data_IF_085837657021
#
_entry.id   IF_085837657021
#
_cell.length_a   1.000
_cell.length_b   1.000
_cell.length_c   1.000
_cell.angle_alpha   90.00
_cell.angle_beta   90.00
_cell.angle_gamma   90.00
#
_symmetry.space_group_name_H-M   'P 1'
#
loop_
_entity.id
_entity.type
_entity.pdbx_description
1 polymer ?
#
# COMPACT_ATOMS: atom_id res chain seq x y z
N UNK A 1 7.41 -3.53 29.04
CA UNK A 1 7.85 -3.58 27.96
C UNK A 1 6.54 -3.83 27.37
N UNK A 2 6.01 -2.86 25.81
CA UNK A 2 5.15 -2.99 25.48
C UNK A 2 5.29 -4.34 24.28
N UNK A 3 4.58 -4.58 23.92
CA UNK A 3 4.84 -6.07 22.52
C UNK A 3 5.70 -5.10 21.46
N UNK A 4 6.96 -5.83 21.13
CA UNK A 4 7.66 -6.04 19.66
C UNK A 4 7.01 -4.92 18.66
N UNK A 5 7.52 -3.78 18.14
CA UNK A 5 7.40 -3.39 17.12
C UNK A 5 7.10 -4.64 15.92
N UNK A 6 5.85 -4.72 15.07
CA UNK A 6 5.75 -5.90 13.72
C UNK A 6 6.18 -5.35 12.66
N UNK A 7 7.54 -5.22 11.98
CA UNK A 7 7.81 -5.31 10.97
C UNK A 7 9.15 -5.04 10.61
N UNK A 8 9.65 -4.16 9.67
CA UNK A 8 11.27 -4.06 9.40
C UNK A 8 11.56 -2.32 9.49
N UNK A 9 13.00 -2.40 9.27
CA UNK A 9 13.25 -1.31 9.54
C UNK A 9 14.64 -1.06 8.91
N UNK A 10 15.59 -0.15 8.57
CA UNK A 10 16.27 -0.24 7.85
C UNK A 10 17.45 -1.08 6.98
N UNK A 11 16.68 -2.39 6.64
CA UNK A 11 17.21 -3.03 5.72
C UNK A 11 17.24 -2.50 4.17
N UNK A 12 18.82 -3.12 3.38
CA UNK A 12 18.77 -2.85 2.09
C UNK A 12 19.35 -3.88 1.36
N UNK A 13 18.42 -4.07 0.15
CA UNK A 13 19.03 -5.02 -1.00
C UNK A 13 18.21 -6.51 -0.48
N UNK A 14 17.58 -6.48 0.74
CA UNK A 14 16.60 -7.80 1.23
C UNK A 14 15.42 -8.47 0.72
N UNK A 15 15.39 -9.23 0.68
CA UNK A 15 13.76 -9.94 0.88
C UNK A 15 13.35 -10.31 2.04
N UNK A 16 12.23 -9.70 2.41
CA UNK A 16 11.82 -9.48 3.68
C UNK A 16 10.00 -10.63 3.50
N UNK A 17 9.79 -10.98 4.92
CA UNK A 17 8.69 -11.83 4.93
C UNK A 17 8.02 -11.76 6.17
N UNK A 18 6.82 -11.19 6.28
CA UNK A 18 5.99 -12.04 7.59
C UNK A 18 5.04 -12.42 6.91
N UNK A 19 4.49 -13.70 7.97
CA UNK A 19 3.71 -14.61 7.53
C UNK A 19 1.81 -14.55 8.32
N UNK A 20 1.16 -15.14 8.30
CA UNK A 20 0.11 -14.74 9.26
C UNK A 20 -0.16 -14.96 10.58
N UNK A 21 0.86 -15.76 10.81
CA UNK A 21 1.35 -15.57 12.28
C UNK A 21 1.57 -14.27 13.38
N UNK A 22 2.70 -13.85 12.40
CA UNK A 22 2.99 -12.59 12.95
C UNK A 22 2.16 -11.38 12.20
N UNK A 23 1.48 -11.33 11.19
CA UNK A 23 0.35 -10.02 11.48
C UNK A 23 -0.70 -10.40 11.55
N UNK A 24 -1.48 -11.17 12.24
CA UNK A 24 -3.08 -11.80 12.91
C UNK A 24 -2.95 -10.16 13.29
N UNK A 25 -3.81 -9.11 12.96
CA UNK A 25 -4.17 -8.09 13.12
C UNK A 25 -3.56 -6.95 14.19
N UNK A 26 -2.23 -7.29 14.16
CA UNK A 26 -1.10 -6.42 14.48
C UNK A 26 -0.80 -4.90 13.00
N UNK A 27 -0.73 -3.68 13.99
CA UNK A 27 0.02 -2.90 13.52
C UNK A 27 1.60 -3.12 12.60
N UNK A 28 1.54 -2.92 11.32
CA UNK A 28 2.76 -3.32 10.40
C UNK A 28 3.45 -1.70 10.07
N UNK A 29 4.95 -1.80 10.61
CA UNK A 29 5.73 -0.74 10.31
C UNK A 29 6.74 -1.25 9.26
N UNK A 30 6.84 -0.21 8.31
CA UNK A 30 7.93 -0.96 7.52
C UNK A 30 8.68 0.62 7.29
N UNK A 31 10.02 0.58 7.86
CA UNK A 31 10.99 2.16 7.79
C UNK A 31 11.84 1.99 7.03
N UNK A 32 12.27 2.80 6.65
CA UNK A 32 13.90 3.60 5.98
C UNK A 32 14.35 2.12 5.24
N UNK A 33 13.84 1.74 4.61
CA UNK A 33 14.22 0.26 3.61
C UNK A 33 14.65 0.85 2.11
N UNK A 34 15.42 0.42 1.58
CA UNK A 34 16.54 0.47 0.38
C UNK A 34 16.32 -0.96 -0.39
N UNK A 35 15.58 -0.35 -1.53
CA UNK A 35 15.92 -1.63 -2.84
C UNK A 35 14.89 -2.75 -1.94
N UNK A 36 14.70 -2.50 -1.18
CA UNK A 36 13.85 -4.45 -0.31
C UNK A 36 12.43 -4.91 -1.30
N UNK A 37 12.28 -6.38 -0.99
CA UNK A 37 11.32 -6.91 -1.44
C UNK A 37 10.66 -7.09 -0.42
N UNK A 38 9.30 -6.92 0.01
CA UNK A 38 8.90 -7.32 0.94
C UNK A 38 7.46 -8.03 0.95
N UNK A 39 7.22 -9.18 1.40
CA UNK A 39 6.02 -9.93 1.15
C UNK A 39 5.02 -9.70 2.69
N UNK A 40 4.14 -9.18 2.69
CA UNK A 40 3.22 -9.71 4.07
C UNK A 40 2.17 -10.35 3.59
N UNK A 41 2.30 -11.79 3.94
CA UNK A 41 0.77 -12.40 3.69
C UNK A 41 0.26 -13.02 5.15
N UNK A 42 -0.98 -12.35 5.22
CA UNK A 42 -1.82 -12.51 6.11
C UNK A 42 -2.43 -11.11 5.91
N UNK A 43 -3.82 -10.75 7.37
CA UNK A 43 -4.46 -9.82 7.53
C UNK A 43 -3.66 -8.86 8.66
N UNK A 44 -2.75 -7.71 8.17
CA UNK A 44 -2.70 -6.93 9.31
C UNK A 44 -3.77 -5.85 9.40
N UNK A 45 -3.40 -4.91 10.80
CA UNK A 45 -4.62 -4.17 11.38
C UNK A 45 -4.76 -2.89 10.51
N UNK A 46 -2.94 -2.74 10.66
CA UNK A 46 -2.60 -1.37 10.20
C UNK A 46 -1.20 -1.40 9.02
N UNK A 47 -1.50 -1.04 8.15
CA UNK A 47 0.41 -0.94 7.29
C UNK A 47 0.93 0.67 7.62
N UNK A 48 1.58 0.90 8.08
CA UNK A 48 2.87 2.08 8.40
C UNK A 48 4.07 1.92 7.20
N UNK A 49 4.34 2.62 6.21
CA UNK A 49 5.43 2.58 5.05
C UNK A 49 6.03 4.19 5.36
N UNK A 50 7.08 3.95 5.81
CA UNK A 50 7.98 5.37 5.84
C UNK A 50 9.47 5.61 5.68
N UNK A 51 9.59 6.45 4.91
CA UNK A 51 10.60 7.35 4.35
C UNK A 51 11.72 5.67 3.60
N UNK A 52 11.11 4.79 2.95
CA UNK A 52 11.06 3.64 2.04
C UNK A 52 11.92 4.34 0.74
N UNK A 53 12.62 3.51 0.61
CA UNK A 53 12.60 3.78 -1.52
C UNK A 53 13.54 2.91 -2.48
N UNK A 54 12.93 2.44 -3.63
CA UNK A 54 12.84 1.60 -4.17
C UNK A 54 12.79 0.34 -4.07
N UNK A 55 11.86 0.38 -3.11
CA UNK A 55 11.12 -0.66 -2.28
C UNK A 55 10.11 -1.56 -3.40
N UNK A 56 9.77 -2.79 -3.42
CA UNK A 56 8.62 -3.36 -3.71
C UNK A 56 7.81 -3.90 -2.79
N UNK A 57 6.45 -3.32 -1.92
CA UNK A 57 6.12 -4.21 -1.07
C UNK A 57 4.35 -4.84 -1.56
N UNK A 58 4.26 -6.07 -1.79
CA UNK A 58 3.20 -7.31 -1.31
C UNK A 58 2.24 -7.37 -0.01
N UNK A 59 1.47 -6.74 0.14
CA UNK A 59 0.53 -6.79 1.53
C UNK A 59 -0.45 -7.77 1.07
N UNK A 60 -1.10 -8.53 2.15
CA UNK A 60 -2.62 -8.79 2.06
C UNK A 60 -3.29 -7.30 2.50
N UNK A 61 -4.61 -8.16 2.72
CA UNK A 61 -5.78 -7.14 3.16
C UNK A 61 -5.20 -6.84 4.44
N UNK A 62 -5.50 -5.24 4.70
CA UNK A 62 -5.51 -4.60 5.69
C UNK A 62 -6.34 -3.61 6.15
N UNK A 63 -6.74 -4.60 7.66
CA UNK A 63 -8.36 -3.91 8.18
C UNK A 63 -8.71 -3.18 8.06
N UNK A 64 -7.93 -2.16 8.31
CA UNK A 64 -8.13 -0.61 8.67
C UNK A 64 -7.93 0.19 7.30
N UNK A 65 -6.58 0.66 7.58
CA UNK A 65 -5.67 1.92 6.87
C UNK A 65 -4.60 1.32 6.38
N UNK A 66 -3.91 1.77 5.36
CA UNK A 66 -2.30 1.83 4.88
C UNK A 66 -1.61 3.36 4.97
N UNK A 67 -0.82 3.81 5.74
CA UNK A 67 -0.50 5.24 5.64
C UNK A 67 1.19 5.09 4.95
N UNK A 68 1.50 5.96 3.89
CA UNK A 68 2.40 6.05 3.24
C UNK A 68 2.88 7.49 3.55
N UNK A 69 4.45 7.81 4.04
CA UNK A 69 4.67 8.67 4.20
C UNK A 69 6.54 9.22 4.02
N UNK A 70 6.82 9.98 3.11
CA UNK A 70 8.03 10.07 2.94
C UNK A 70 8.36 9.12 1.39
N UNK A 71 7.94 8.29 0.93
CA UNK A 71 8.73 7.21 -0.08
C UNK A 71 8.72 7.67 -1.34
N UNK A 72 9.95 7.13 -1.33
CA UNK A 72 9.95 7.28 -3.15
C UNK A 72 10.52 6.15 -4.09
N UNK A 73 9.85 6.14 -5.39
CA UNK A 73 10.28 5.25 -6.21
C UNK A 73 9.82 3.37 -6.14
N UNK A 74 8.59 3.38 -5.09
CA UNK A 74 8.20 2.31 -4.69
C UNK A 74 7.19 2.06 -5.53
N UNK A 75 6.79 0.59 -5.34
CA UNK A 75 5.61 -0.43 -5.93
C UNK A 75 5.27 -1.01 -4.27
N UNK A 76 3.95 -0.69 -4.24
CA UNK A 76 3.21 -1.13 -3.65
C UNK A 76 1.71 -1.50 -4.05
N UNK A 77 1.66 -2.98 -3.50
CA UNK A 77 0.16 -3.36 -3.46
C UNK A 77 -0.31 -3.91 -2.10
N UNK A 78 -1.81 -3.47 -2.60
CA UNK A 78 -2.07 -3.54 -0.74
C UNK A 78 -3.65 -3.70 -0.92
N UNK A 79 -4.48 -4.07 -0.30
CA UNK A 79 -5.90 -4.09 0.21
C UNK A 79 -6.32 -2.89 1.59
N UNK A 80 -7.11 -2.28 1.41
CA UNK A 80 -7.50 -1.77 3.18
C UNK A 80 -9.17 -0.40 2.41
N UNK A 81 -9.06 -0.15 3.78
CA UNK A 81 -10.50 0.98 3.88
C UNK A 81 -9.83 2.18 3.63
N UNK A 82 -8.74 3.05 4.09
CA UNK A 82 -8.22 4.02 3.91
C UNK A 82 -6.69 3.88 3.70
N UNK A 83 -6.51 4.72 2.48
CA UNK A 83 -5.29 4.84 2.10
C UNK A 83 -5.25 5.95 1.83
N UNK A 84 -3.79 6.86 3.00
CA UNK A 84 -3.17 7.65 2.70
C UNK A 84 -1.77 8.01 2.49
N UNK A 85 -1.57 8.83 1.22
CA UNK A 85 0.18 9.05 1.04
C UNK A 85 0.46 10.36 0.92
N UNK A 86 1.38 10.26 1.93
CA UNK A 86 2.33 12.15 1.89
C UNK A 86 3.28 12.19 1.85
N UNK A 87 4.17 12.86 1.25
CA UNK A 87 5.10 13.37 0.74
C UNK A 87 5.78 12.27 0.10
N UNK A 88 5.48 11.30 -0.55
CA UNK A 88 5.39 10.24 -1.77
C UNK A 88 5.49 10.78 -3.11
N UNK A 89 6.55 10.59 -3.83
CA UNK A 89 6.93 10.35 -5.34
C UNK A 89 7.93 9.49 -5.64
N UNK A 90 7.44 9.17 -7.15
CA UNK A 90 7.32 8.79 -8.30
C UNK A 90 6.77 6.84 -7.78
N UNK A 91 5.97 6.92 -7.59
CA UNK A 91 5.39 5.32 -6.82
C UNK A 91 4.24 4.92 -7.51
N UNK A 92 4.12 3.79 -7.34
CA UNK A 92 2.85 3.10 -8.39
C UNK A 92 2.11 1.88 -7.06
N UNK A 93 0.90 2.29 -7.29
CA UNK A 93 0.01 1.50 -6.29
C UNK A 93 -0.96 0.52 -6.84
N UNK A 94 -1.03 -0.85 -6.66
CA UNK A 94 -1.62 -1.36 -7.11
C UNK A 94 -2.54 -1.88 -5.67
N UNK A 95 -3.97 -0.97 -5.87
CA UNK A 95 -4.56 -1.19 -4.82
C UNK A 95 -6.03 -1.73 -4.67
N UNK A 96 -6.59 -2.11 -3.66
CA UNK A 96 -8.14 -1.86 -3.23
C UNK A 96 -8.38 -0.96 -2.30
N UNK A 97 -9.38 0.00 -2.41
CA UNK A 97 -9.63 1.16 -1.22
C UNK A 97 -11.00 0.88 -1.46
N UNK A 98 -11.50 0.59 -0.29
CA UNK A 98 -12.90 0.25 -0.07
C UNK A 98 -14.00 1.59 0.51
N UNK A 99 -13.21 2.63 0.87
CA UNK A 99 -13.70 3.98 1.36
C UNK A 99 -13.00 4.94 0.77
N UNK A 100 -11.60 5.53 0.80
CA UNK A 100 -11.15 6.40 0.09
C UNK A 100 -9.58 6.46 0.04
N UNK A 101 -9.20 6.53 -1.51
CA UNK A 101 -7.61 7.03 -1.01
C UNK A 101 -7.32 8.52 -1.63
N UNK A 102 -6.21 9.06 -0.45
CA UNK A 102 -6.25 10.66 -0.36
C UNK A 102 -4.39 10.68 -0.53
N UNK A 103 -4.04 11.48 -1.08
CA UNK A 103 -2.84 12.78 -1.34
C UNK A 103 -2.32 13.29 -0.38
N UNK A 104 -1.37 13.64 -0.73
CA UNK A 104 -1.08 15.09 -0.46
C UNK A 104 0.56 15.51 0.09
N UNK A 105 0.92 16.58 -0.69
CA UNK A 105 2.84 16.54 -0.58
C UNK A 105 3.06 15.61 -2.27
N UNK A 106 2.71 14.81 -2.52
CA UNK A 106 2.59 14.23 -3.52
C UNK A 106 3.24 14.25 -5.20
N UNK A 107 3.78 13.36 -5.59
CA UNK A 107 4.06 13.86 -6.78
C UNK A 107 3.75 12.58 -8.30
N UNK A 108 3.79 12.40 -8.90
CA UNK A 108 4.16 11.21 -9.96
C UNK A 108 3.39 10.03 -9.38
N UNK A 109 1.87 10.03 -9.01
CA UNK A 109 1.92 8.90 -7.92
C UNK A 109 1.44 7.74 -9.22
N UNK A 110 1.21 7.02 -8.93
CA UNK A 110 -0.23 5.96 -10.05
C UNK A 110 -0.68 4.95 -9.54
N UNK A 111 -2.12 4.24 -9.88
CA UNK A 111 -2.65 3.81 -9.52
C UNK A 111 -3.32 2.68 -10.62
N UNK A 112 -3.60 1.72 -10.14
CA UNK A 112 -4.19 0.42 -10.82
C UNK A 112 -5.26 -0.96 -9.64
N UNK A 113 -5.70 -1.27 -10.02
CA UNK A 113 -6.27 -2.44 -9.14
C UNK A 113 -5.32 -3.16 -8.37
N UNK A 114 -5.68 -4.10 -7.50
CA UNK A 114 -5.07 -4.99 -6.29
C UNK A 114 -4.95 -5.68 -7.45
N UNK A 115 -3.70 -6.66 -7.52
CA UNK A 115 -3.70 -7.65 -8.55
C UNK A 115 -2.72 -8.64 -7.81
N UNK A 116 -2.76 -9.10 -6.73
CA UNK A 116 -1.61 -10.10 -6.12
C UNK A 116 -2.93 -10.65 -5.79
N UNK A 117 -2.22 -12.38 -5.89
CA UNK A 117 -2.90 -13.31 -5.23
C UNK A 117 -1.86 -14.58 -4.42
N UNK A 118 -2.07 -15.09 -3.49
CA UNK A 118 -1.00 -16.00 -2.99
C UNK A 118 -2.43 -17.06 -2.23
N UNK A 119 -1.61 -18.41 -1.63
CA UNK A 119 -2.30 -19.05 -0.46
C UNK A 119 -2.52 -18.49 0.59
N UNK A 120 -4.10 -18.65 0.56
CA UNK A 120 -5.00 -18.11 1.69
C UNK A 120 -5.58 -16.90 1.73
N UNK A 121 -5.42 -16.09 0.75
CA UNK A 121 -5.68 -14.62 0.59
C UNK A 121 -7.55 -14.34 0.74
N UNK A 122 -7.93 -15.24 0.51
CA UNK A 122 -9.05 -15.67 0.55
C UNK A 122 -9.71 -15.37 2.13
N UNK A 123 -9.39 -16.30 2.97
CA UNK A 123 -9.27 -15.96 4.36
C UNK A 123 -8.79 -14.66 4.97
N UNK A 124 -7.65 -14.03 4.64
CA UNK A 124 -7.25 -13.18 4.81
C UNK A 124 -7.59 -11.83 4.72
N UNK A 125 -8.85 -11.94 3.27
CA UNK A 125 -9.68 -11.09 3.46
C UNK A 125 -10.88 -11.11 4.32
N UNK A 126 -11.78 -12.36 4.34
CA UNK A 126 -12.73 -12.68 5.20
C UNK A 126 -12.59 -11.90 6.53
N UNK A 127 -11.50 -12.23 7.25
CA UNK A 127 -10.62 -11.60 8.48
C UNK A 127 -10.56 -10.39 8.82
N UNK A 128 -9.75 -9.47 7.42
CA UNK A 128 -10.10 -8.46 7.83
C UNK A 128 -11.52 -7.46 7.81
N UNK A 129 -12.45 -8.05 7.34
CA UNK A 129 -13.69 -7.49 7.11
C UNK A 129 -14.13 -6.44 5.95
N UNK A 130 -12.75 -6.36 4.95
CA UNK A 130 -13.03 -5.68 3.63
C UNK A 130 -14.11 -6.17 2.64
N UNK A 131 -14.66 -5.19 2.03
CA UNK A 131 -16.24 -5.91 1.17
C UNK A 131 -15.21 -5.78 -0.31
N UNK A 132 -15.27 -7.00 -0.61
CA UNK A 132 -14.43 -7.45 -1.84
C UNK A 132 -15.30 -7.13 -3.37
N UNK A 133 -16.48 -6.22 -2.76
CA UNK A 133 -17.69 -5.70 -4.04
C UNK A 133 -16.81 -4.70 -4.11
N UNK A 134 -16.71 -3.52 -3.20
CA UNK A 134 -15.98 -2.03 -2.91
C UNK A 134 -14.48 -1.68 -3.57
N UNK A 135 -14.51 -1.33 -4.32
CA UNK A 135 -13.25 -0.78 -4.70
C UNK A 135 -13.19 0.40 -5.46
N UNK A 136 -12.52 1.53 -4.91
CA UNK A 136 -12.37 3.09 -5.13
C UNK A 136 -10.96 3.09 -5.38
N UNK A 137 -10.13 2.17 -6.35
CA UNK A 137 -8.79 2.65 -6.44
C UNK A 137 -8.53 3.67 -7.43
N UNK A 138 -9.12 4.11 -7.66
CA UNK A 138 -9.24 4.89 -9.30
C UNK A 138 -9.91 6.59 -8.60
N UNK A 139 -10.44 6.39 -7.32
CA UNK A 139 -10.89 7.76 -6.86
C UNK A 139 -10.27 8.45 -5.76
N UNK A 140 -9.09 9.07 -5.74
CA UNK A 140 -8.01 9.85 -5.40
C UNK A 140 -8.65 11.36 -5.44
N UNK A 141 -8.68 11.17 -4.10
CA UNK A 141 -8.21 12.84 -3.46
C UNK A 141 -7.02 13.64 -3.27
N UNK A 142 -6.33 14.37 -4.34
CA UNK A 142 -5.33 15.11 -3.71
C UNK A 142 -5.56 16.31 -3.17
N UNK A 143 -5.16 16.33 -2.12
CA UNK A 143 -5.46 17.57 -0.86
C UNK A 143 -5.21 18.88 -1.09
N UNK A 144 -3.92 19.00 -2.16
CA UNK A 144 -2.88 20.11 -2.67
C UNK A 144 -3.84 20.46 -4.01
N UNK A 145 -4.74 20.13 -4.62
CA UNK A 145 -4.97 20.30 -5.85
C UNK A 145 -6.89 20.59 -5.57
N UNK A 146 -6.40 21.97 -5.30
CA UNK A 146 -8.17 22.85 -5.32
C UNK A 146 -8.48 22.92 -6.44
N UNK A 147 -8.00 22.88 -7.58
CA UNK A 147 -9.07 23.13 -8.89
C UNK A 147 -9.64 22.37 -8.92
N UNK A 148 -11.24 22.48 -9.41
CA UNK A 148 -12.18 21.61 -9.69
C UNK A 148 -12.50 21.16 -10.89
N UNK A 149 -12.15 22.79 -12.22
CA UNK A 149 -12.36 22.42 -13.59
C UNK A 149 -10.88 21.57 -14.64
N UNK A 150 -10.09 20.33 -13.43
CA UNK A 150 -9.03 20.48 -13.84
C UNK A 150 -8.56 19.20 -13.03
N UNK A 151 -8.11 17.85 -13.87
CA UNK A 151 -7.60 16.34 -12.61
C UNK A 151 -6.43 17.25 -12.34
N UNK A 152 -6.20 16.47 -11.07
CA UNK A 152 -4.84 17.08 -10.62
C UNK A 152 -3.50 16.35 -11.44
N UNK A 153 -2.39 16.87 -11.46
CA UNK A 153 -1.21 16.07 -12.51
C UNK A 153 -0.32 15.50 -11.50
N UNK A 154 -0.84 15.46 -10.05
CA UNK A 154 0.22 14.21 -8.96
C UNK A 154 -0.02 13.21 -9.10
N UNK A 155 -1.34 12.90 -9.71
CA UNK A 155 -1.79 11.15 -9.76
C UNK A 155 -2.29 11.07 -11.41
N UNK A 156 -2.16 9.85 -11.47
CA UNK A 156 -3.04 9.01 -12.75
C UNK A 156 -3.23 7.67 -12.69
N UNK A 157 -4.13 6.83 -13.89
CA UNK A 157 -3.57 5.50 -13.56
C UNK A 157 -2.84 4.84 -14.45
N UNK A 158 -2.25 3.46 -14.12
CA UNK A 158 -1.66 3.08 -15.04
C UNK A 158 -2.19 2.26 -15.98
N UNK A 159 -1.94 3.22 -17.18
CA UNK A 159 -2.35 1.88 -18.62
C UNK A 159 -2.60 0.92 -18.41
N UNK A 160 -3.11 -0.11 -18.85
CA UNK A 160 -3.36 -1.43 -19.36
C UNK A 160 -2.75 -2.75 -19.38
N UNK A 161 -2.23 -1.84 -20.40
CA UNK A 161 -0.58 -2.56 -21.12
C UNK A 161 0.97 -2.44 -20.31
N UNK A 162 0.83 -1.53 -19.13
CA UNK A 162 1.87 -1.38 -18.22
C UNK A 162 1.60 -1.99 -16.74
N UNK A 163 0.16 -2.11 -16.98
CA UNK A 163 0.05 -3.16 -15.59
C UNK A 163 1.00 -4.34 -15.41
N UNK A 164 1.33 -4.53 -14.05
CA UNK A 164 1.82 -5.91 -13.90
C UNK A 164 0.88 -7.02 -13.02
N UNK A 165 1.17 -8.03 -13.57
CA UNK A 165 0.15 -9.41 -13.60
C UNK A 165 0.60 -10.73 -12.82
N UNK A 166 2.05 -10.60 -13.17
CA UNK A 166 2.70 -11.67 -12.45
C UNK A 166 3.40 -10.80 -11.46
N UNK A 167 3.36 -11.14 -10.23
CA UNK A 167 4.20 -10.84 -8.99
C UNK A 167 5.50 -11.83 -8.86
#
# INVERSE_FOLDING_TARGET
>A
GGPPLCGFSGAEDEELELGPAELLQRDVVLSELRGCRVRLRGNANTLRMRDCRGCTVLCGPVSTSALVDGCSDCLLVLACQQLRSHRTRDCRFYVQVTSRAVIEDCTKISFAPYAWSYPGIERDFESSGLDRNRNNWNLVDDFDWLATDKPSPNWSLIPEQERISRW
#
